data_IF_918465272858
#
_entry.id   IF_918465272858
#
_cell.length_a   1.000
_cell.length_b   1.000
_cell.length_c   1.000
_cell.angle_alpha   90.00
_cell.angle_beta   90.00
_cell.angle_gamma   90.00
#
_symmetry.space_group_name_H-M   'P 1'
#
loop_
_entity.id
_entity.type
_entity.pdbx_description
1 polymer ?
#
# COMPACT_ATOMS: atom_id res chain seq x y z
N UNK A 1 -3.25 -20.67 -11.19
CA UNK A 1 -3.48 -19.32 -9.84
C UNK A 1 -2.35 -20.44 -8.79
N UNK A 2 -1.44 -19.65 -8.82
CA UNK A 2 -0.83 -19.94 -7.55
C UNK A 2 -1.14 -19.41 -6.18
N UNK A 3 -0.95 -20.48 -5.08
CA UNK A 3 -1.35 -20.16 -3.66
C UNK A 3 -1.90 -19.20 -3.04
N UNK A 4 -0.64 -18.07 -3.76
CA UNK A 4 -0.12 -16.90 -2.68
C UNK A 4 -1.23 -15.94 -3.71
N UNK A 5 -1.82 -15.92 -4.79
CA UNK A 5 -2.79 -15.35 -5.94
C UNK A 5 -3.76 -15.40 -5.41
N UNK A 6 -4.57 -16.55 -4.89
CA UNK A 6 -5.72 -16.38 -4.20
C UNK A 6 -5.87 -16.34 -3.17
N UNK A 7 -4.75 -16.52 -2.25
CA UNK A 7 -4.65 -15.53 -0.26
C UNK A 7 -4.76 -14.64 -0.39
N UNK A 8 -4.22 -14.09 -1.48
CA UNK A 8 -4.40 -12.58 -2.01
C UNK A 8 -5.59 -11.98 -2.29
N UNK A 9 -6.24 -12.65 -3.34
CA UNK A 9 -7.73 -12.09 -3.86
C UNK A 9 -8.68 -12.42 -2.44
N UNK A 10 -8.92 -13.04 -2.08
CA UNK A 10 -9.78 -13.68 -0.78
C UNK A 10 -9.07 -12.56 0.42
N UNK A 11 -8.28 -12.04 0.99
CA UNK A 11 -7.82 -10.83 1.53
C UNK A 11 -8.28 -9.80 1.46
N UNK A 12 -8.06 -9.43 -0.04
CA UNK A 12 -8.66 -7.65 -0.40
C UNK A 12 -10.27 -7.81 -0.56
N UNK A 13 -10.40 -9.25 -0.49
CA UNK A 13 -12.40 -9.57 -0.59
C UNK A 13 -12.93 -8.96 0.99
N UNK A 14 -11.89 -9.21 2.11
CA UNK A 14 -12.35 -9.14 3.20
C UNK A 14 -11.76 -7.82 3.89
N UNK A 15 -11.35 -6.70 3.18
CA UNK A 15 -11.16 -5.65 3.78
C UNK A 15 -12.18 -4.68 3.83
N UNK A 16 -13.40 -4.97 3.78
CA UNK A 16 -14.61 -4.05 4.48
C UNK A 16 -14.75 -4.56 5.72
N UNK A 17 -14.51 -5.97 6.45
CA UNK A 17 -14.98 -6.49 7.49
C UNK A 17 -13.85 -6.46 8.71
N UNK A 18 -13.26 -5.73 8.25
CA UNK A 18 -11.69 -6.12 9.65
C UNK A 18 -11.66 -4.68 9.89
N UNK A 19 -12.09 -4.96 11.37
CA UNK A 19 -11.34 -3.66 12.84
C UNK A 19 -9.73 -3.79 12.71
N UNK A 20 -9.96 -2.18 12.91
CA UNK A 20 -7.86 -2.03 13.37
C UNK A 20 -7.36 -3.18 14.62
N UNK A 21 -8.36 -3.45 15.52
CA UNK A 21 -8.02 -4.28 16.33
C UNK A 21 -7.35 -5.69 15.91
N UNK A 22 -8.42 -6.09 14.76
CA UNK A 22 -8.93 -7.51 13.94
C UNK A 22 -7.40 -7.34 12.83
N UNK A 23 -7.23 -6.44 12.59
CA UNK A 23 -5.92 -6.32 11.49
C UNK A 23 -4.91 -7.18 12.03
N UNK A 24 -4.21 -6.83 13.01
CA UNK A 24 -3.06 -7.20 13.64
C UNK A 24 -3.24 -8.45 13.69
N UNK A 25 -3.79 -9.01 14.38
CA UNK A 25 -4.31 -10.75 14.55
C UNK A 25 -4.70 -11.21 13.26
N UNK A 26 -5.78 -10.84 12.11
CA UNK A 26 -6.02 -11.39 11.10
C UNK A 26 -4.11 -11.44 10.03
N UNK A 27 -2.85 -10.55 10.32
CA UNK A 27 -1.65 -10.54 9.88
C UNK A 27 -1.18 -11.42 10.49
N UNK A 28 -1.41 -12.46 11.62
CA UNK A 28 -0.45 -13.51 12.36
C UNK A 28 -1.24 -14.50 11.74
N UNK A 29 -2.38 -14.66 10.36
CA UNK A 29 -3.06 -15.84 10.08
C UNK A 29 -2.44 -15.67 8.85
N UNK A 30 -1.73 -15.29 7.88
CA UNK A 30 -0.90 -14.86 6.33
C UNK A 30 0.15 -15.02 6.51
N UNK A 31 1.00 -15.84 5.89
CA UNK A 31 2.23 -15.53 5.57
C UNK A 31 2.75 -14.07 5.26
N UNK A 32 3.97 -13.71 5.69
CA UNK A 32 4.18 -12.41 5.74
C UNK A 32 4.31 -11.63 4.33
N UNK A 33 4.73 -12.44 3.39
CA UNK A 33 5.10 -11.44 1.84
C UNK A 33 3.38 -11.40 1.59
N UNK A 34 2.35 -11.95 1.81
CA UNK A 34 1.20 -11.82 1.70
C UNK A 34 0.04 -10.53 2.26
N UNK A 35 0.72 -10.71 3.33
CA UNK A 35 0.35 -10.20 4.58
C UNK A 35 1.16 -8.41 4.00
N UNK A 36 2.29 -8.14 3.52
CA UNK A 36 3.07 -6.61 2.57
C UNK A 36 2.18 -6.67 1.16
N UNK A 37 2.02 -7.33 0.80
CA UNK A 37 1.27 -6.88 -0.46
C UNK A 37 0.11 -6.22 -0.08
N UNK A 38 -0.97 -6.92 0.31
CA UNK A 38 -2.42 -7.16 0.62
C UNK A 38 -2.33 -5.16 1.81
N UNK A 39 -1.32 -5.44 2.69
CA UNK A 39 -0.96 -4.05 3.20
C UNK A 39 -0.98 -2.79 2.56
N UNK A 40 0.02 -3.21 1.31
CA UNK A 40 0.32 -1.83 0.50
C UNK A 40 -0.79 -1.29 -0.64
N UNK A 41 -2.15 -3.04 -1.24
CA UNK A 41 -3.11 -2.48 -1.49
C UNK A 41 -4.32 -1.38 -0.60
N UNK A 42 -4.46 -2.28 0.52
CA UNK A 42 -5.25 -1.30 1.25
C UNK A 42 -4.73 -0.02 1.63
N UNK A 43 -3.60 0.64 1.95
CA UNK A 43 -2.83 1.56 2.18
C UNK A 43 -3.31 2.86 0.79
N UNK A 44 -3.36 1.95 -0.85
CA UNK A 44 -3.23 2.52 -1.74
C UNK A 44 -4.62 3.05 -1.99
N UNK A 45 -5.41 2.26 -1.64
CA UNK A 45 -6.98 2.38 -1.71
C UNK A 45 -7.83 3.21 -0.75
N UNK A 46 -6.92 3.21 0.72
CA UNK A 46 -7.49 3.94 1.42
C UNK A 46 -7.26 5.42 1.52
N UNK A 47 -5.99 5.82 0.73
CA UNK A 47 -5.36 7.26 0.41
C UNK A 47 -6.11 7.48 -1.06
N UNK A 48 -6.25 6.74 -1.67
CA UNK A 48 -7.19 7.59 -2.53
C UNK A 48 -8.82 7.86 -2.31
N UNK A 49 -9.40 6.84 -1.68
CA UNK A 49 -10.73 7.28 -0.99
C UNK A 49 -10.51 8.10 -0.48
N UNK A 50 -9.65 8.69 0.47
CA UNK A 50 -9.41 9.82 1.20
C UNK A 50 -9.38 11.33 0.32
N UNK A 51 -8.41 10.85 -1.05
CA UNK A 51 -8.57 11.84 -2.14
C UNK A 51 -9.83 12.01 -2.60
N UNK A 52 -10.40 11.11 -2.94
CA UNK A 52 -12.18 10.98 -3.36
C UNK A 52 -12.40 11.93 -2.42
N UNK A 53 -12.69 12.11 -1.07
CA UNK A 53 -13.42 12.46 0.04
C UNK A 53 -13.09 14.16 -0.01
N UNK A 54 -12.10 14.51 -0.05
CA UNK A 54 -11.41 15.34 0.04
C UNK A 54 -11.95 16.37 -1.29
N UNK A 55 -12.16 16.05 -2.14
CA UNK A 55 -11.92 16.25 -3.62
C UNK A 55 -13.76 16.49 -3.97
N UNK A 56 -14.82 15.79 -2.97
CA UNK A 56 -16.08 16.10 -2.54
C UNK A 56 -16.29 16.78 -1.43
N UNK A 57 -15.62 17.93 -0.90
CA UNK A 57 -15.53 19.24 -0.11
C UNK A 57 -15.22 18.63 1.56
N UNK A 58 -14.82 17.27 1.94
CA UNK A 58 -14.30 16.54 2.69
C UNK A 58 -12.98 17.31 3.52
N UNK A 59 -12.87 18.65 3.71
CA UNK A 59 -11.43 19.01 3.81
C UNK A 59 -10.64 18.75 5.05
N UNK A 60 -10.99 17.70 6.03
CA UNK A 60 -10.54 17.32 7.28
C UNK A 60 -10.62 15.79 6.87
N UNK A 61 -10.90 15.41 6.03
CA UNK A 61 -10.71 13.95 5.57
C UNK A 61 -9.10 13.03 5.73
N UNK A 62 -8.59 14.00 5.25
CA UNK A 62 -6.51 14.20 4.87
C UNK A 62 -6.37 13.77 6.51
N UNK A 63 -6.71 15.02 7.46
CA UNK A 63 -6.32 15.11 8.90
C UNK A 63 -6.48 14.12 9.76
N UNK A 64 -8.08 13.35 9.31
CA UNK A 64 -8.56 12.56 10.65
C UNK A 64 -7.78 10.95 9.76
N UNK A 65 -7.25 10.75 8.76
CA UNK A 65 -7.01 9.92 7.79
C UNK A 65 -5.22 9.73 8.71
N UNK A 66 -4.51 10.67 9.07
CA UNK A 66 -3.44 10.59 9.26
C UNK A 66 -3.36 10.53 10.36
N UNK A 67 -4.55 10.84 11.30
CA UNK A 67 -4.76 10.39 12.95
C UNK A 67 -5.07 9.20 12.84
N UNK A 68 -5.98 8.43 11.99
CA UNK A 68 -6.58 7.28 12.14
C UNK A 68 -4.91 5.97 11.93
N UNK A 69 -3.77 6.14 11.41
CA UNK A 69 -2.73 5.78 10.51
C UNK A 69 -1.67 5.70 11.91
N UNK A 70 -1.82 7.23 12.40
CA UNK A 70 -0.92 7.05 13.84
C UNK A 70 -1.47 5.79 14.95
N UNK A 71 -2.34 6.00 14.72
CA UNK A 71 -3.41 5.05 15.88
C UNK A 71 -3.03 3.87 15.60
N UNK A 72 -3.29 3.16 14.60
CA UNK A 72 -3.02 1.90 14.10
C UNK A 72 -1.43 1.59 13.91
N UNK A 73 -0.50 2.67 13.88
CA UNK A 73 1.03 2.10 14.06
C UNK A 73 1.16 2.08 15.74
N UNK A 74 0.63 2.90 16.46
CA UNK A 74 0.54 3.05 18.23
C UNK A 74 -0.08 1.38 18.61
N UNK A 75 -0.98 0.90 17.63
CA UNK A 75 -1.59 -0.66 18.16
C UNK A 75 -0.90 -1.50 17.62
N UNK A 76 -0.04 -1.49 16.59
CA UNK A 76 1.13 -2.74 16.13
C UNK A 76 2.23 -2.65 16.94
N UNK A 77 2.99 -1.32 17.38
CA UNK A 77 3.87 -1.14 18.24
C UNK A 77 3.82 -1.83 19.55
N UNK A 78 2.21 -1.25 19.80
CA UNK A 78 2.08 -2.18 21.48
C UNK A 78 1.88 -3.64 21.88
N UNK A 79 1.67 -4.53 20.11
CA UNK A 79 1.81 -5.56 19.86
C UNK A 79 3.16 -6.32 19.46
N UNK A 80 4.12 -5.82 18.93
CA UNK A 80 5.39 -6.19 18.38
C UNK A 80 6.17 -6.57 20.30
N UNK A 81 5.80 -5.16 21.20
CA UNK A 81 6.43 -5.60 22.38
C UNK A 81 6.05 -6.65 23.12
N UNK A 82 4.43 -7.31 23.10
CA UNK A 82 4.34 -8.24 23.13
C UNK A 82 5.04 -9.57 23.09
N UNK A 83 4.98 -10.67 24.11
CA UNK A 83 5.56 -12.19 23.50
C UNK A 83 5.08 -12.52 22.13
N UNK A 84 5.61 -12.97 21.24
CA UNK A 84 5.48 -13.26 20.19
C UNK A 84 6.74 -13.88 19.35
N UNK A 85 6.36 -15.46 19.01
CA UNK A 85 7.30 -16.12 17.82
C UNK A 85 8.29 -15.21 17.51
N UNK A 86 9.40 -15.87 16.86
CA UNK A 86 10.52 -15.09 16.14
C UNK A 86 9.87 -14.86 14.69
N UNK A 87 9.43 -15.67 14.20
CA UNK A 87 8.73 -14.83 12.80
C UNK A 87 7.50 -14.19 12.78
N UNK A 88 6.86 -14.15 13.45
CA UNK A 88 5.98 -13.47 13.58
C UNK A 88 6.24 -11.97 14.09
N UNK A 89 7.27 -11.55 14.86
CA UNK A 89 7.98 -10.70 15.50
C UNK A 89 8.61 -10.03 13.90
N UNK A 90 9.18 -10.62 12.79
CA UNK A 90 9.54 -9.96 11.84
C UNK A 90 8.39 -10.08 11.25
N UNK A 91 7.98 -10.59 10.79
CA UNK A 91 6.62 -10.13 10.32
C UNK A 91 6.16 -8.90 10.08
N UNK A 92 5.60 -8.55 11.96
CA UNK A 92 5.29 -7.37 12.04
C UNK A 92 6.30 -6.47 12.13
N UNK A 93 7.83 -6.60 11.96
CA UNK A 93 8.96 -5.88 12.58
C UNK A 93 8.72 -5.13 10.87
N UNK A 94 8.71 -5.97 9.88
CA UNK A 94 8.37 -5.51 8.15
C UNK A 94 7.40 -4.63 7.90
N UNK A 95 6.26 -5.12 8.46
CA UNK A 95 4.94 -3.99 8.24
C UNK A 95 5.32 -2.67 8.70
N UNK A 96 5.67 -2.70 10.25
CA UNK A 96 5.95 -1.31 10.83
C UNK A 96 6.92 -0.25 9.88
N UNK A 97 8.12 -0.93 9.34
CA UNK A 97 8.62 -0.61 8.59
C UNK A 97 8.08 0.21 7.21
N UNK A 98 6.80 -0.26 6.75
CA UNK A 98 6.14 -0.21 5.45
C UNK A 98 5.48 1.06 6.14
N UNK A 99 4.50 0.94 7.11
CA UNK A 99 3.42 1.62 7.84
C UNK A 99 3.97 3.12 8.23
N UNK A 100 5.46 2.81 8.63
CA UNK A 100 6.17 4.50 8.95
C UNK A 100 6.20 5.12 8.01
N UNK A 101 6.88 4.62 6.76
CA UNK A 101 7.04 5.05 5.15
C UNK A 101 5.41 5.65 4.86
N UNK A 102 4.67 5.04 4.89
CA UNK A 102 3.38 5.28 4.78
C UNK A 102 2.52 6.58 5.23
N UNK A 103 2.86 7.02 6.57
CA UNK A 103 2.89 7.61 7.41
C UNK A 103 3.25 9.00 7.20
N UNK A 104 4.68 8.46 7.11
CA UNK A 104 5.46 9.74 6.39
C UNK A 104 4.69 10.79 4.99
N UNK A 105 4.32 10.03 4.00
CA UNK A 105 4.04 10.34 3.11
C UNK A 105 2.66 11.23 3.65
N UNK A 106 1.92 10.31 4.05
CA UNK A 106 0.18 10.94 4.35
C UNK A 106 0.32 12.53 5.42
N UNK A 107 1.57 12.38 6.27
CA UNK A 107 1.85 13.33 6.70
C UNK A 107 2.56 14.86 5.58
N UNK A 108 3.27 14.53 4.97
CA UNK A 108 3.92 15.13 3.99
C UNK A 108 2.52 15.79 2.99
N UNK A 109 1.54 14.93 2.85
CA UNK A 109 0.52 15.73 2.24
C UNK A 109 -0.35 16.41 2.79
N UNK A 110 -0.65 16.12 4.40
CA UNK A 110 -2.10 16.71 5.09
C UNK A 110 -1.41 18.34 4.97
N UNK A 111 -0.74 18.62 5.24
CA UNK A 111 -0.53 20.04 5.54
C UNK A 111 -0.37 21.07 4.11
N UNK A 112 -0.29 20.38 2.88
CA UNK A 112 0.02 21.07 1.70
C UNK A 112 -1.50 21.62 1.06
N UNK A 113 -2.10 22.94 0.71
CA UNK A 113 -2.84 23.36 0.15
C UNK A 113 -2.86 23.43 -1.50
N UNK A 114 -2.09 22.77 -2.03
CA UNK A 114 -1.94 22.67 -3.53
C UNK A 114 -1.75 21.31 -3.95
N UNK A 115 -3.41 21.22 -4.69
CA UNK A 115 -4.10 19.87 -5.01
C UNK A 115 -3.06 19.28 -6.72
N UNK A 116 -2.69 20.04 -7.21
CA UNK A 116 -1.91 19.72 -8.73
C UNK A 116 -0.64 19.44 -8.26
N UNK A 117 0.21 19.47 -6.95
CA UNK A 117 1.41 19.15 -6.53
C UNK A 117 1.76 17.40 -5.74
N UNK A 118 0.24 17.85 -5.09
CA UNK A 118 -0.19 16.54 -4.15
C UNK A 118 0.32 15.36 -5.53
N UNK A 119 -0.49 15.54 -6.57
CA UNK A 119 -1.25 14.50 -7.63
C UNK A 119 -0.07 14.08 -7.80
N UNK A 120 1.13 14.66 -8.47
CA UNK A 120 2.51 14.38 -8.88
C UNK A 120 3.41 13.58 -7.44
N UNK A 121 3.27 14.22 -6.28
CA UNK A 121 4.24 13.11 -5.19
C UNK A 121 3.30 12.36 -4.80
N UNK A 122 1.94 12.15 -5.26
CA UNK A 122 1.28 10.76 -5.40
C UNK A 122 1.28 9.88 -6.18
N UNK A 123 1.53 10.22 -7.48
CA UNK A 123 1.71 9.66 -8.42
C UNK A 123 3.66 9.03 -8.41
N UNK A 124 4.07 9.27 -7.71
CA UNK A 124 5.92 9.00 -7.71
C UNK A 124 5.72 7.98 -6.75
N UNK A 125 4.79 7.53 -5.85
CA UNK A 125 5.24 6.71 -4.99
C UNK A 125 4.51 5.24 -5.53
N UNK A 126 5.44 4.04 -5.12
CA UNK A 126 5.14 2.64 -5.55
C UNK A 126 3.28 2.17 -4.63
N UNK A 127 2.33 2.35 -5.82
CA UNK A 127 1.10 2.01 -5.46
C UNK A 127 0.61 0.52 -6.59
N UNK A 128 -0.28 -0.09 -5.41
CA UNK A 128 -0.39 -1.44 -5.44
C UNK A 128 -2.00 -1.28 -6.09
N UNK A 129 -2.29 -1.93 -7.38
CA UNK A 129 -3.65 -2.28 -7.83
C UNK A 129 -4.39 -3.81 -7.81
N UNK A 130 -5.18 -4.59 -7.22
CA UNK A 130 -5.71 -5.35 -8.13
C UNK A 130 -6.75 -4.94 -8.66
N UNK A 131 -5.81 -5.67 -10.45
CA UNK A 131 -6.89 -5.32 -11.34
C UNK A 131 -8.16 -6.43 -11.40
N UNK A 132 -9.56 -6.35 -11.23
CA UNK A 132 -10.25 -7.42 -11.09
C UNK A 132 -10.33 -8.56 -13.00
N UNK A 133 -10.24 -7.55 -13.76
CA UNK A 133 -10.06 -7.73 -15.30
C UNK A 133 -9.28 -8.90 -15.80
N UNK A 134 -7.87 -8.55 -15.09
CA UNK A 134 -6.69 -9.75 -14.71
C UNK A 134 -6.26 -10.64 -13.97
N UNK A 135 -7.49 -10.44 -12.44
CA UNK A 135 -7.26 -10.78 -11.91
C UNK A 135 -6.00 -11.20 -10.91
N UNK A 136 -4.82 -9.96 -11.31
CA UNK A 136 -3.56 -9.93 -11.03
C UNK A 136 -3.20 -8.57 -10.56
N UNK A 137 -1.84 -8.91 -9.52
CA UNK A 137 -1.74 -7.60 -8.82
C UNK A 137 -0.63 -6.60 -9.26
N UNK A 138 -1.06 -5.63 -10.14
CA UNK A 138 -0.21 -4.19 -10.25
C UNK A 138 0.32 -3.42 -9.66
N UNK A 139 1.50 -3.29 -9.74
CA UNK A 139 2.29 -2.01 -9.39
C UNK A 139 2.39 -0.75 -10.52
N UNK A 140 2.42 0.21 -9.66
CA UNK A 140 2.31 1.71 -10.45
C UNK A 140 2.90 2.51 -10.16
N UNK A 141 4.00 3.13 -11.04
CA UNK A 141 4.72 4.32 -10.44
C UNK A 141 4.82 5.23 -11.35
N UNK A 142 4.59 6.67 -11.07
CA UNK A 142 4.04 7.42 -12.36
C UNK A 142 3.29 6.79 -13.59
N UNK A 143 4.11 6.83 -14.65
CA UNK A 143 3.91 6.18 -16.33
C UNK A 143 4.03 4.76 -16.29
N UNK A 144 4.42 4.19 -15.23
CA UNK A 144 5.17 2.72 -15.42
C UNK A 144 3.95 1.82 -14.68
N UNK A 145 3.67 0.85 -15.54
CA UNK A 145 2.85 -0.26 -14.54
C UNK A 145 3.30 -1.65 -14.83
N UNK A 146 3.67 -2.83 -14.01
CA UNK A 146 4.13 -4.31 -14.12
C UNK A 146 3.25 -4.86 -13.32
N UNK A 147 3.27 -5.96 -13.86
CA UNK A 147 2.39 -7.42 -12.88
C UNK A 147 3.46 -7.67 -11.44
N UNK A 148 2.78 -7.99 -10.38
CA UNK A 148 3.71 -8.49 -9.68
C UNK A 148 4.34 -9.94 -9.77
N UNK A 149 5.09 -10.31 -9.21
CA UNK A 149 5.99 -11.34 -9.68
C UNK A 149 5.59 -12.94 -8.86
N UNK A 150 5.04 -12.40 -7.48
CA UNK A 150 4.81 -13.63 -6.82
C UNK A 150 5.66 -14.26 -6.43
N UNK A 151 6.74 -14.06 -5.88
CA UNK A 151 7.92 -14.52 -6.21
C UNK A 151 8.15 -14.60 -4.21
N UNK A 152 8.53 -15.56 -3.33
CA UNK A 152 8.45 -15.87 -2.51
C UNK A 152 10.05 -15.70 -1.65
N UNK A 153 10.52 -14.10 -1.70
CA UNK A 153 11.69 -14.21 -1.17
C UNK A 153 11.89 -14.39 0.30
N UNK A 154 10.87 -14.40 0.84
CA UNK A 154 11.32 -14.68 2.58
C UNK A 154 10.89 -13.41 3.36
N UNK A 155 11.13 -13.58 4.49
CA UNK A 155 11.12 -12.07 5.19
C UNK A 155 12.78 -11.66 5.81
N UNK A 156 13.04 -11.67 4.45
CA UNK A 156 14.82 -10.93 4.63
C UNK A 156 14.43 -9.30 5.19
N UNK A 157 15.35 -9.13 6.35
CA UNK A 157 15.28 -7.64 6.88
C UNK A 157 15.26 -6.71 6.03
N UNK A 158 14.00 -5.85 5.80
CA UNK A 158 13.99 -4.95 4.97
C UNK A 158 14.81 -3.70 5.36
N UNK A 159 15.26 -3.03 4.58
CA UNK A 159 16.16 -1.14 4.97
C UNK A 159 14.43 -0.92 4.99
N UNK A 160 14.72 0.80 5.92
CA UNK A 160 13.79 1.68 6.40
C UNK A 160 13.91 2.43 4.98
N UNK A 161 12.47 2.52 4.58
CA UNK A 161 12.31 3.13 3.46
C UNK A 161 12.33 5.06 3.74
N UNK A 162 13.35 5.37 2.72
CA UNK A 162 13.47 7.03 3.11
C UNK A 162 13.25 7.86 1.71
N UNK A 163 13.07 9.19 1.16
CA UNK A 163 13.30 9.70 0.06
C UNK A 163 13.92 9.65 -0.36
N UNK A 164 15.14 9.13 -0.05
CA UNK A 164 16.29 8.33 -1.08
C UNK A 164 16.21 7.30 -1.67
N UNK A 165 15.42 6.35 -0.69
CA UNK A 165 15.25 5.08 -1.88
C UNK A 165 14.02 5.07 -3.07
N UNK A 166 13.02 6.55 -2.27
CA UNK A 166 11.85 6.64 -3.38
C UNK A 166 12.56 7.00 -4.75
N UNK A 167 13.64 7.47 -4.87
CA UNK A 167 14.24 8.57 -5.99
C UNK A 167 15.01 7.55 -6.43
N UNK A 168 15.23 6.10 -5.66
CA UNK A 168 16.44 5.11 -6.48
C UNK A 168 15.10 3.97 -7.11
N UNK A 169 13.65 4.48 -6.54
CA UNK A 169 12.71 3.29 -7.08
C UNK A 169 12.56 4.56 -8.56
N UNK A 170 11.57 5.37 -8.48
CA UNK A 170 11.50 6.30 -9.68
C UNK A 170 12.64 5.94 -10.63
N UNK A 171 13.80 6.49 -10.48
CA UNK A 171 15.00 6.11 -11.56
C UNK A 171 14.86 4.67 -12.32
N UNK A 172 14.62 3.79 -11.38
CA UNK A 172 14.90 2.26 -11.80
C UNK A 172 13.47 1.39 -12.51
N UNK A 173 12.41 2.41 -11.97
CA UNK A 173 11.07 2.06 -12.89
C UNK A 173 10.96 3.31 -14.37
N UNK A 174 11.56 4.54 -14.37
CA UNK A 174 11.26 4.96 -15.41
C UNK A 174 11.79 4.31 -16.54
N UNK A 175 12.79 3.52 -16.71
CA UNK A 175 13.26 3.25 -18.15
C UNK A 175 12.28 1.46 -18.55
N UNK A 176 11.72 1.24 -17.31
CA UNK A 176 10.50 0.47 -17.61
C UNK A 176 9.61 0.67 -18.89
N UNK A 177 8.87 1.98 -18.30
CA UNK A 177 7.66 2.43 -19.25
C UNK A 177 7.80 2.58 -20.47
N UNK A 178 8.90 3.07 -20.68
CA UNK A 178 9.73 3.16 -22.58
C UNK A 178 10.15 1.86 -23.46
N UNK A 179 10.19 0.45 -22.27
CA UNK A 179 10.20 -0.95 -23.27
C UNK A 179 8.93 -1.13 -23.07
N UNK A 180 8.13 -1.20 -22.71
CA UNK A 180 6.09 -1.68 -23.01
C UNK A 180 5.63 -1.18 -23.64
N UNK A 181 4.91 -1.80 -24.94
CA UNK A 181 3.63 -1.43 -25.73
C UNK A 181 2.57 -0.81 -25.03
N UNK A 182 2.69 0.20 -24.91
CA UNK A 182 1.42 1.17 -24.41
C UNK A 182 0.48 0.41 -24.40
N UNK A 183 0.10 -0.19 -23.60
CA UNK A 183 -1.45 -1.11 -22.52
C UNK A 183 -2.23 -0.14 -22.55
N UNK A 184 -3.50 -0.30 -22.94
CA UNK A 184 -4.38 0.63 -23.08
C UNK A 184 -5.38 1.01 -21.29
N UNK A 185 -4.74 2.63 -20.78
CA UNK A 185 -5.00 3.09 -19.85
C UNK A 185 -6.30 2.31 -18.85
N UNK A 186 -6.15 1.62 -17.93
CA UNK A 186 -7.15 0.90 -17.33
C UNK A 186 -7.79 2.07 -16.15
N UNK A 187 -8.53 2.73 -16.39
CA UNK A 187 -9.63 2.97 -14.75
C UNK A 187 -9.89 2.20 -14.25
N UNK A 188 -9.63 3.29 -13.14
CA UNK A 188 -9.94 1.81 -11.79
C UNK A 188 -11.29 1.84 -11.84
N UNK A 189 -12.13 0.39 -12.33
CA UNK A 189 -12.91 -0.07 -11.45
C UNK A 189 -14.61 0.85 -12.78
N UNK A 190 -15.03 0.24 -13.34
CA UNK A 190 -16.03 0.09 -14.08
C UNK A 190 -17.33 0.81 -13.34
N UNK A 191 -16.91 2.27 -13.87
CA UNK A 191 -18.03 3.27 -14.23
C UNK A 191 -18.16 3.47 -15.82
N UNK A 192 -19.64 2.83 -16.22
CA UNK A 192 -20.31 3.59 -17.51
C UNK A 192 -20.56 5.00 -17.47
N UNK A 193 -20.41 5.49 -18.18
CA UNK A 193 -20.22 6.81 -18.65
C UNK A 193 -21.85 7.25 -18.28
#
# INVERSE_FOLDING_TARGET
MGKYEADLAKILALQHEITNAEKVDWMLLYQGMVVLAANQVWWTWEVEDVFEKVKNGQKHALKNYAEKVHKQIDELVTRIIQPLKKNDRRKLNTVLIIDVHARDIVDIQSPSSIMNAQEFEWESQLRFYWVLAHDNLFVRQCNASFSYGYEYMGLNGRLVITPLTDRIYLTLTQPMWRKKPKTPMALPWGRDC
#
